data_IF_715903487996
#
_entry.id   IF_715903487996
#
_cell.length_a   1.000
_cell.length_b   1.000
_cell.length_c   1.000
_cell.angle_alpha   90.00
_cell.angle_beta   90.00
_cell.angle_gamma   90.00
#
_symmetry.space_group_name_H-M   'P 1'
#
loop_
_entity.id
_entity.type
_entity.pdbx_description
1 polymer ?
#
# COMPACT_ATOMS: atom_id res chain seq x y z
N UNK A 1 -0.39 10.23 -23.94
CA UNK A 1 0.46 10.44 -22.39
C UNK A 1 -1.45 10.49 -21.94
N UNK A 2 -1.75 9.16 -21.81
CA UNK A 2 -3.03 8.76 -21.10
C UNK A 2 -2.60 9.27 -19.74
N UNK A 3 -3.55 10.20 -19.14
CA UNK A 3 -3.96 10.42 -17.32
C UNK A 3 -4.58 9.11 -16.77
N UNK A 4 -3.64 7.97 -16.78
CA UNK A 4 -4.67 7.19 -15.76
C UNK A 4 -5.01 7.82 -14.03
N UNK A 5 -5.77 7.54 -14.08
CA UNK A 5 -6.85 8.78 -12.78
C UNK A 5 -6.53 7.45 -11.59
N UNK A 6 -5.04 7.56 -11.47
CA UNK A 6 -4.50 6.57 -10.40
C UNK A 6 -5.04 6.54 -9.10
N UNK A 7 -5.53 7.87 -8.81
CA UNK A 7 -6.14 8.04 -7.52
C UNK A 7 -7.80 7.14 -7.34
N UNK A 8 -8.22 7.19 -8.61
CA UNK A 8 -9.53 5.90 -8.59
C UNK A 8 -9.16 4.39 -8.82
N UNK A 9 -8.44 4.18 -9.53
CA UNK A 9 -7.74 3.05 -8.96
C UNK A 9 -7.19 2.47 -8.02
N UNK A 10 -6.13 3.74 -7.60
CA UNK A 10 -5.88 3.66 -5.94
C UNK A 10 -7.26 3.08 -5.17
N UNK A 11 -8.24 4.01 -4.87
CA UNK A 11 -9.58 3.98 -4.40
C UNK A 11 -10.23 2.90 -4.22
N UNK A 12 -10.41 2.00 -5.42
CA UNK A 12 -11.16 0.81 -5.74
C UNK A 12 -9.73 -0.27 -5.22
N UNK A 13 -8.38 -0.22 -5.36
CA UNK A 13 -7.39 -1.13 -4.69
C UNK A 13 -7.80 -0.61 -2.98
N UNK A 14 -8.05 0.30 -2.39
CA UNK A 14 -8.21 0.52 -0.99
C UNK A 14 -9.45 0.17 -0.50
N UNK A 15 -10.33 -0.25 -1.21
CA UNK A 15 -11.87 -0.72 -0.45
C UNK A 15 -11.68 -2.32 0.26
N UNK A 16 -10.52 -2.85 -0.68
CA UNK A 16 -10.11 -4.10 -0.13
C UNK A 16 -9.34 -4.04 0.75
N UNK A 17 -8.86 -2.98 1.21
CA UNK A 17 -7.37 -3.03 2.26
C UNK A 17 -8.41 -3.04 3.59
N UNK A 18 -7.67 -3.32 4.52
CA UNK A 18 -8.18 -3.50 6.17
C UNK A 18 -7.96 -2.14 6.39
N UNK A 19 -7.63 -0.66 5.94
CA UNK A 19 -8.08 0.50 6.12
C UNK A 19 -8.80 0.73 6.82
N UNK A 20 -8.92 1.30 7.92
CA UNK A 20 -10.22 1.34 9.13
C UNK A 20 -10.68 2.55 8.63
N UNK A 21 -9.39 3.46 7.72
CA UNK A 21 -9.61 4.71 7.51
C UNK A 21 -9.70 5.02 5.94
N UNK A 22 -10.51 5.05 4.97
CA UNK A 22 -10.65 5.20 3.56
C UNK A 22 -9.26 6.62 3.23
N UNK A 23 -8.68 6.19 2.39
CA UNK A 23 -7.66 7.30 1.96
C UNK A 23 -8.43 8.82 1.44
N UNK A 24 -9.52 8.53 0.86
CA UNK A 24 -10.46 9.67 1.04
C UNK A 24 -11.51 9.75 2.28
N UNK A 25 -11.30 9.26 3.09
CA UNK A 25 -11.72 9.43 4.53
C UNK A 25 -11.01 10.28 5.22
N UNK A 26 -9.43 9.78 4.89
CA UNK A 26 -8.60 10.96 5.83
C UNK A 26 -8.60 12.53 5.34
N UNK A 27 -9.01 13.00 3.71
CA UNK A 27 -9.10 13.78 3.18
C UNK A 27 -10.65 14.66 3.44
N UNK A 28 -11.40 14.34 4.14
CA UNK A 28 -12.71 14.80 4.76
C UNK A 28 -13.15 14.74 6.14
N UNK A 29 -12.65 13.66 7.00
CA UNK A 29 -13.28 13.84 8.23
C UNK A 29 -12.37 12.49 9.08
N UNK A 30 -11.55 11.84 8.70
CA UNK A 30 -10.56 11.09 9.80
C UNK A 30 -9.60 11.24 10.71
N UNK A 31 -9.32 12.90 10.41
CA UNK A 31 -7.99 13.66 11.28
C UNK A 31 -7.63 13.01 12.36
N UNK A 32 -8.74 12.98 13.31
CA UNK A 32 -8.99 12.41 14.56
C UNK A 32 -7.82 10.63 15.50
N UNK A 33 -8.00 10.15 14.25
CA UNK A 33 -7.20 9.12 14.28
C UNK A 33 -5.50 9.04 13.90
N UNK A 34 -5.56 9.69 12.47
CA UNK A 34 -4.34 9.74 12.32
C UNK A 34 -3.71 10.19 13.09
N UNK A 35 -3.97 11.59 13.74
CA UNK A 35 -3.27 12.52 14.97
C UNK A 35 -2.94 12.03 16.04
N UNK A 36 -3.94 11.04 16.05
CA UNK A 36 -3.67 10.12 17.43
C UNK A 36 -2.69 8.94 17.39
N UNK A 37 -2.43 8.03 16.28
CA UNK A 37 -1.52 7.28 15.47
C UNK A 37 -0.26 7.94 15.53
N UNK A 38 -0.28 9.33 14.67
CA UNK A 38 1.21 9.99 14.53
C UNK A 38 1.62 9.93 16.03
N UNK A 39 0.67 11.00 17.03
CA UNK A 39 1.33 11.44 18.39
C UNK A 39 1.78 10.46 18.91
N UNK A 40 1.50 8.77 18.44
CA UNK A 40 1.56 7.76 19.37
C UNK A 40 2.92 7.66 19.18
N UNK A 41 3.17 7.26 17.80
CA UNK A 41 4.43 6.88 16.87
C UNK A 41 5.70 7.98 16.91
N UNK A 42 5.26 9.18 17.30
CA UNK A 42 6.35 10.14 18.13
C UNK A 42 6.95 10.22 19.43
N UNK A 43 5.90 9.31 19.95
CA UNK A 43 6.22 8.89 21.76
C UNK A 43 6.80 7.52 21.79
N UNK A 44 6.35 7.02 21.33
CA UNK A 44 6.74 5.29 21.28
C UNK A 44 8.10 4.50 20.46
N UNK A 45 8.88 5.86 19.71
CA UNK A 45 9.91 5.24 18.73
C UNK A 45 9.77 4.17 17.57
N UNK A 46 7.98 3.49 17.77
CA UNK A 46 8.03 2.28 16.74
C UNK A 46 6.61 2.74 16.75
N UNK A 47 6.42 2.05 15.19
CA UNK A 47 4.70 2.40 15.09
C UNK A 47 4.31 0.84 15.67
N UNK A 48 2.75 1.41 16.58
CA UNK A 48 1.79 -0.24 16.84
C UNK A 48 1.58 -0.68 15.32
N UNK A 49 1.39 -2.12 15.67
CA UNK A 49 0.63 -2.41 14.28
C UNK A 49 -1.14 -2.30 14.30
N UNK A 50 -1.46 -1.65 15.22
CA UNK A 50 -2.74 -1.23 14.82
C UNK A 50 -3.06 -0.12 14.51
N UNK A 51 -2.55 0.72 14.52
CA UNK A 51 -1.95 2.58 14.07
C UNK A 51 -1.34 2.53 12.60
N UNK A 52 -0.71 1.39 12.28
CA UNK A 52 0.05 0.82 11.03
C UNK A 52 -0.89 1.55 9.73
N UNK A 53 -1.95 1.11 10.05
CA UNK A 53 -3.27 1.16 8.57
C UNK A 53 -3.57 2.85 8.75
N UNK A 54 -3.57 3.63 9.73
CA UNK A 54 -3.78 4.92 9.80
C UNK A 54 -3.02 5.91 9.40
N UNK A 55 -1.96 5.47 9.49
CA UNK A 55 -0.27 5.95 9.16
C UNK A 55 -0.32 6.22 7.86
N UNK A 56 -0.71 4.93 7.20
CA UNK A 56 -0.31 4.43 5.52
C UNK A 56 -1.54 5.48 4.73
N UNK A 57 -2.55 5.07 5.53
CA UNK A 57 -3.71 6.21 4.49
C UNK A 57 -2.98 7.60 5.18
N UNK A 58 -2.37 8.08 6.11
CA UNK A 58 -2.13 9.68 6.38
C UNK A 58 -1.19 9.90 4.96
N UNK A 59 -0.06 8.91 4.99
CA UNK A 59 1.26 9.22 4.28
C UNK A 59 0.55 9.29 2.40
N UNK A 60 -0.46 8.04 2.31
CA UNK A 60 -0.99 8.08 0.97
C UNK A 60 -1.84 9.68 1.05
N UNK A 61 -3.00 10.12 1.54
CA UNK A 61 -3.30 10.98 1.38
C UNK A 61 -2.66 12.51 1.17
N UNK A 62 -1.51 12.49 2.03
CA UNK A 62 -0.34 13.50 1.91
C UNK A 62 0.56 13.39 0.44
N UNK A 63 0.30 12.34 -0.48
CA UNK A 63 1.07 11.91 -1.22
C UNK A 63 2.62 11.93 -1.42
N UNK A 64 2.95 11.38 0.28
CA UNK A 64 4.28 11.11 0.69
C UNK A 64 4.19 9.75 0.00
N UNK A 65 4.69 9.25 -0.99
CA UNK A 65 4.68 7.79 -1.46
C UNK A 65 6.34 7.40 -0.62
N UNK A 66 7.25 7.82 -0.21
CA UNK A 66 8.25 7.38 1.08
C UNK A 66 8.15 6.72 1.86
N UNK A 67 7.08 7.82 2.65
CA UNK A 67 6.75 7.67 3.86
C UNK A 67 5.88 6.02 4.18
N UNK A 68 4.73 6.17 3.14
CA UNK A 68 3.96 4.98 2.90
C UNK A 68 4.70 3.76 2.95
N UNK A 69 5.95 3.97 2.08
CA UNK A 69 6.28 2.56 1.49
C UNK A 69 7.18 2.56 3.09
N UNK A 70 8.02 3.25 3.83
CA UNK A 70 8.94 3.03 4.84
C UNK A 70 7.95 2.11 5.93
N UNK A 71 6.47 2.53 6.26
CA UNK A 71 5.67 1.98 6.86
C UNK A 71 5.45 0.51 6.55
N UNK A 72 4.70 0.27 5.13
CA UNK A 72 4.69 -1.17 4.75
C UNK A 72 5.56 -1.67 4.94
N UNK A 73 7.18 -1.80 4.66
CA UNK A 73 8.54 -2.33 5.15
C UNK A 73 8.48 -2.81 6.47
N UNK A 74 7.91 -1.50 7.35
CA UNK A 74 7.84 -2.26 8.51
C UNK A 74 6.78 -3.56 8.96
N UNK A 75 5.81 -3.58 8.35
CA UNK A 75 4.65 -4.15 8.29
C UNK A 75 4.90 -6.20 7.52
N UNK A 76 5.81 -5.27 6.72
CA UNK A 76 6.66 -6.56 5.89
C UNK A 76 7.51 -7.85 6.96
N UNK A 77 8.60 -6.45 7.70
CA UNK A 77 9.32 -7.12 8.79
C UNK A 77 8.59 -8.16 9.63
N UNK A 78 7.05 -7.60 10.15
CA UNK A 78 6.35 -8.16 11.20
C UNK A 78 5.31 -9.63 10.25
N UNK A 79 5.42 -9.66 8.97
CA UNK A 79 4.69 -10.42 8.47
C UNK A 79 3.66 -9.73 8.24
N UNK A 80 2.89 -9.08 6.97
CA UNK A 80 1.87 -8.93 6.50
C UNK A 80 0.85 -9.64 7.48
N UNK A 81 0.42 -8.51 7.89
CA UNK A 81 -1.06 -9.24 8.55
C UNK A 81 -2.72 -8.96 7.92
N UNK A 82 -2.23 -8.70 6.40
CA UNK A 82 -3.08 -8.32 5.51
C UNK A 82 -2.11 -8.40 4.23
N UNK A 83 -2.46 -9.07 3.16
CA UNK A 83 -2.30 -9.34 1.61
C UNK A 83 -2.41 -8.13 0.76
N UNK A 84 -3.31 -7.71 1.18
CA UNK A 84 -3.42 -6.10 0.47
C UNK A 84 -2.29 -4.88 0.58
N UNK A 85 -2.07 -5.07 2.10
CA UNK A 85 -0.57 -4.22 2.14
C UNK A 85 0.62 -5.18 1.70
N UNK A 86 0.60 -5.89 1.18
CA UNK A 86 1.74 -6.92 0.57
C UNK A 86 1.64 -6.03 -1.06
N UNK A 87 0.67 -6.08 -2.12
CA UNK A 87 -0.11 -5.45 -3.32
C UNK A 87 0.42 -3.81 -2.98
N UNK A 88 -0.11 -3.31 -2.13
CA UNK A 88 0.30 -1.93 -2.18
C UNK A 88 1.20 -1.23 -1.80
N UNK A 89 2.37 -2.18 -1.04
CA UNK A 89 3.85 -2.05 -1.05
C UNK A 89 4.50 -2.27 -2.99
N UNK A 90 3.82 -3.19 -3.69
CA UNK A 90 4.41 -3.61 -4.66
C UNK A 90 3.81 -2.10 -5.88
N UNK A 91 2.52 -2.31 -6.02
CA UNK A 91 2.18 -0.95 -6.81
C UNK A 91 3.13 0.53 -5.90
N UNK A 92 3.43 0.64 -4.84
CA UNK A 92 4.28 2.27 -4.31
C UNK A 92 5.36 1.65 -5.06
N UNK A 93 6.43 0.22 -5.34
CA UNK A 93 7.66 0.28 -5.56
C UNK A 93 7.20 0.96 -7.22
N UNK A 94 6.52 0.01 -8.30
CA UNK A 94 5.76 0.93 -9.66
C UNK A 94 6.77 2.14 -9.33
N UNK A 95 5.01 2.86 -8.60
CA UNK A 95 4.38 4.19 -9.31
C UNK A 95 6.11 4.92 -8.35
N UNK A 96 6.88 4.37 -7.80
CA UNK A 96 8.11 5.32 -7.07
C UNK A 96 9.57 5.06 -7.97
N UNK A 97 9.35 4.17 -9.18
CA UNK A 97 10.03 3.94 -10.09
C UNK A 97 11.12 3.13 -9.92
N UNK A 98 11.01 2.07 -8.44
CA UNK A 98 11.69 0.92 -8.42
C UNK A 98 11.34 -0.35 -8.09
N UNK A 99 10.75 -0.80 -9.86
CA UNK A 99 10.30 -1.74 -10.14
C UNK A 99 11.20 -3.15 -9.84
N UNK A 100 12.31 -2.68 -9.66
CA UNK A 100 12.68 -4.04 -9.72
C UNK A 100 13.03 -4.67 -8.20
N UNK A 101 12.18 -3.78 -7.17
CA UNK A 101 12.19 -3.93 -5.53
C UNK A 101 10.69 -4.72 -5.87
N UNK A 102 9.85 -4.26 -6.51
CA UNK A 102 8.80 -4.94 -6.67
C UNK A 102 8.63 -6.53 -7.44
N UNK A 103 9.09 -6.70 -8.33
CA UNK A 103 9.71 -7.91 -9.29
C UNK A 103 10.54 -8.66 -7.54
N UNK A 104 11.60 -8.45 -7.28
CA UNK A 104 11.98 -9.16 -6.18
C UNK A 104 11.51 -9.04 -4.31
N UNK A 105 10.45 -8.84 -4.40
CA UNK A 105 9.34 -8.83 -3.53
C UNK A 105 7.80 -9.92 -3.70
N UNK A 106 7.93 -9.84 -5.27
CA UNK A 106 6.70 -10.66 -5.82
C UNK A 106 6.48 -11.92 -5.31
N UNK A 107 7.46 -12.74 -5.48
CA UNK A 107 7.68 -14.26 -5.38
C UNK A 107 7.65 -14.41 -3.26
N UNK A 108 8.20 -13.37 -2.79
CA UNK A 108 8.43 -14.54 -1.68
C UNK A 108 6.96 -14.44 -1.04
N UNK A 109 5.63 -14.43 -1.60
CA UNK A 109 4.63 -14.55 -0.93
C UNK A 109 3.51 -15.16 -2.17
N UNK A 110 3.94 -15.57 -3.23
CA UNK A 110 3.54 -16.60 -3.84
C UNK A 110 2.66 -17.60 -4.32
N UNK A 111 2.98 -18.22 -2.70
CA UNK A 111 2.72 -19.21 -2.57
C UNK A 111 1.22 -18.89 -1.59
N UNK A 112 0.96 -17.48 -0.78
CA UNK A 112 0.19 -17.24 0.08
C UNK A 112 -1.15 -16.37 -0.94
N UNK A 113 -0.96 -16.09 -2.11
CA UNK A 113 -1.55 -15.25 -3.18
C UNK A 113 -2.59 -16.10 -3.84
N UNK A 114 -3.68 -15.83 -3.37
CA UNK A 114 -4.92 -16.46 -4.34
C UNK A 114 -4.86 -16.16 -5.27
N UNK A 115 -4.55 -16.73 -6.34
CA UNK A 115 -5.03 -16.64 -7.84
C UNK A 115 -6.54 -16.34 -7.96
N UNK A 116 -7.01 -14.90 -8.54
CA UNK A 116 -8.08 -14.21 -8.32
C UNK A 116 -8.25 -13.33 -9.40
N UNK A 117 -8.93 -12.96 -9.84
CA UNK A 117 -9.44 -11.90 -10.81
C UNK A 117 -8.85 -10.57 -10.88
N UNK A 118 -8.58 -10.11 -9.35
CA UNK A 118 -8.18 -9.13 -8.73
C UNK A 118 -6.20 -9.24 -9.04
N UNK A 119 -6.15 -9.90 -8.78
CA UNK A 119 -4.29 -10.35 -9.04
C UNK A 119 -4.20 -10.48 -10.42
N UNK A 120 -5.09 -10.90 -11.52
CA UNK A 120 -4.67 -11.48 -12.83
C UNK A 120 -5.01 -9.57 -13.23
N UNK A 121 -6.03 -8.95 -12.41
CA UNK A 121 -5.89 -7.89 -13.20
C UNK A 121 -4.77 -6.80 -12.93
N UNK A 122 -4.24 -7.04 -11.97
CA UNK A 122 -2.91 -6.13 -10.80
C UNK A 122 -1.67 -6.14 -11.40
N UNK A 123 -1.52 -7.19 -11.93
CA UNK A 123 -0.52 -8.04 -12.38
C UNK A 123 -0.46 -7.39 -14.07
N UNK A 124 -1.78 -7.16 -14.34
CA UNK A 124 -1.87 -6.87 -15.91
C UNK A 124 -1.79 -5.10 -16.29
N UNK A 125 -2.54 -4.78 -14.82
CA UNK A 125 -1.77 -3.20 -14.53
C UNK A 125 -0.63 -2.70 -14.21
N UNK A 126 0.03 -3.51 -13.63
CA UNK A 126 1.76 -3.20 -13.02
C UNK A 126 2.43 -2.93 -14.59
N UNK A 127 1.94 -4.37 -15.34
CA UNK A 127 3.16 -4.77 -16.58
C UNK A 127 2.96 -3.79 -17.63
N UNK A 128 1.47 -2.88 -17.69
CA UNK A 128 1.21 -2.29 -18.92
C UNK A 128 1.85 -0.78 -18.84
N UNK A 129 1.60 -0.30 -16.77
CA UNK A 129 2.11 0.92 -16.50
C UNK A 129 3.85 0.91 -16.53
N UNK A 130 3.80 0.10 -15.63
CA UNK A 130 5.43 0.07 -15.50
C UNK A 130 6.72 -0.77 -15.68
N UNK A 131 6.06 -1.82 -16.69
CA UNK A 131 7.22 -2.60 -17.53
C UNK A 131 7.17 -3.95 -16.61
N UNK A 132 6.37 -4.63 -15.25
CA UNK A 132 6.95 -5.06 -13.93
C UNK A 132 6.41 -6.44 -14.70
N UNK A 133 7.19 -7.52 -14.61
CA UNK A 133 7.15 -8.69 -14.67
C UNK A 133 6.50 -9.75 -13.60
N UNK A 134 5.09 -10.17 -13.66
CA UNK A 134 4.84 -11.12 -12.36
C UNK A 134 5.36 -12.19 -11.92
N UNK A 135 5.60 -12.94 -11.14
CA UNK A 135 5.89 -14.31 -10.83
C UNK A 135 4.66 -15.38 -11.57
N UNK A 136 5.39 -16.15 -12.25
CA UNK A 136 4.91 -17.16 -13.13
C UNK A 136 3.71 -18.48 -11.91
#
# INVERSE_FOLDING_TARGET
>A
MSGSNWLADLDLYLRHTRLRTPVLGVQNSDEFRLTFAENFAARSGSVPPEASPDLIAGALARRESPAAIQLLKAEKDRGFSNINDFFLLLYLYCLNGSVEKAEALAPAQASSIQKDWFVDWLWGELQAQFGFHPPG
#
